data_IF_352995468443
#
_entry.id   IF_352995468443
#
_cell.length_a   1.000
_cell.length_b   1.000
_cell.length_c   1.000
_cell.angle_alpha   90.00
_cell.angle_beta   90.00
_cell.angle_gamma   90.00
#
_symmetry.space_group_name_H-M   'P 1'
#
loop_
_entity.id
_entity.type
_entity.pdbx_description
1 polymer ?
#
# COMPACT_ATOMS: atom_id res chain seq x y z
N UNK A 1 31.10 -12.36 8.28
CA UNK A 1 30.69 -11.98 7.30
C UNK A 1 29.06 -10.82 7.70
N UNK A 2 29.13 -10.16 7.63
CA UNK A 2 27.58 -9.07 7.99
C UNK A 2 26.61 -9.74 6.48
N UNK A 3 25.90 -10.10 7.11
CA UNK A 3 24.56 -9.71 6.22
C UNK A 3 24.37 -8.29 5.93
N UNK A 4 24.51 -8.53 4.52
CA UNK A 4 24.27 -6.88 3.65
C UNK A 4 22.81 -7.01 4.54
N UNK A 5 21.99 -5.84 5.20
CA UNK A 5 20.86 -5.24 5.10
C UNK A 5 20.20 -4.66 3.67
N UNK A 6 19.61 -5.18 3.32
CA UNK A 6 18.52 -5.61 2.29
C UNK A 6 18.10 -4.18 2.61
N UNK A 7 18.44 -2.67 1.70
CA UNK A 7 17.57 -1.24 1.94
C UNK A 7 16.63 -1.26 1.38
N UNK A 8 15.69 -1.57 1.75
CA UNK A 8 14.36 -1.32 1.18
C UNK A 8 14.48 -0.10 1.25
N UNK A 9 14.46 0.53 0.00
CA UNK A 9 14.37 1.85 -1.30
C UNK A 9 12.82 1.96 -1.52
N UNK A 10 12.42 2.56 -0.55
CA UNK A 10 10.92 3.14 -0.94
C UNK A 10 11.32 3.64 -2.34
N UNK A 11 10.69 3.64 -3.57
CA UNK A 11 11.12 4.14 -4.48
C UNK A 11 9.66 5.12 -5.24
N UNK A 12 9.88 6.35 -3.75
CA UNK A 12 9.19 7.14 -3.88
C UNK A 12 8.98 8.41 -5.31
N UNK A 13 7.63 8.65 -6.01
CA UNK A 13 7.65 9.67 -7.62
C UNK A 13 8.23 10.98 -6.49
N UNK A 14 8.72 12.01 -7.24
CA UNK A 14 8.92 13.19 -6.81
C UNK A 14 8.06 13.96 -6.48
N UNK A 15 7.48 14.90 -5.68
CA UNK A 15 6.75 15.18 -5.03
C UNK A 15 6.60 16.90 -5.81
N UNK A 16 5.56 17.17 -6.52
CA UNK A 16 5.11 18.77 -6.92
C UNK A 16 5.05 19.37 -6.11
N UNK A 17 4.83 21.09 -6.65
CA UNK A 17 4.76 22.32 -5.22
C UNK A 17 3.31 21.36 -4.47
N UNK A 18 2.43 21.31 -5.45
CA UNK A 18 1.22 21.16 -4.44
C UNK A 18 0.91 20.12 -3.87
N UNK A 19 2.02 19.08 -3.98
CA UNK A 19 1.47 18.02 -3.08
C UNK A 19 1.95 17.95 -1.62
N UNK A 20 3.12 19.07 -1.54
CA UNK A 20 3.31 19.26 0.01
C UNK A 20 2.44 19.79 0.86
N UNK A 21 1.18 21.08 0.12
CA UNK A 21 0.13 21.08 1.30
C UNK A 21 -0.78 20.09 0.90
N UNK A 22 -1.17 19.12 0.00
CA UNK A 22 -2.31 18.09 0.19
C UNK A 22 -1.73 17.25 0.82
N UNK A 23 -0.13 16.40 1.18
CA UNK A 23 0.04 16.05 2.43
C UNK A 23 0.04 16.46 3.82
N UNK A 24 0.24 17.66 3.93
CA UNK A 24 0.19 18.48 4.82
C UNK A 24 -1.69 18.84 5.92
N UNK A 25 -2.68 19.15 4.64
CA UNK A 25 -4.11 19.02 4.91
C UNK A 25 -4.74 17.54 5.30
N UNK A 26 -3.79 16.29 4.86
CA UNK A 26 -4.06 15.15 5.44
C UNK A 26 -3.87 14.61 6.26
N UNK A 27 -2.53 15.16 6.45
CA UNK A 27 -1.96 15.45 8.24
C UNK A 27 -2.58 15.52 9.04
N UNK A 28 -2.92 16.99 9.04
CA UNK A 28 -4.01 17.73 10.10
C UNK A 28 -5.30 16.92 10.27
N UNK A 29 -5.60 16.52 9.02
CA UNK A 29 -7.02 16.22 9.17
C UNK A 29 -7.40 14.84 10.09
N UNK A 30 -6.39 13.78 9.48
CA UNK A 30 -6.41 12.75 10.30
C UNK A 30 -6.01 13.01 11.63
N UNK A 31 -5.02 13.56 12.56
CA UNK A 31 -4.46 13.85 13.33
C UNK A 31 -5.95 14.13 14.64
N UNK A 32 -6.20 15.26 13.84
CA UNK A 32 -7.98 16.29 14.43
C UNK A 32 -8.95 15.08 14.60
N UNK A 33 -8.95 14.13 13.85
CA UNK A 33 -10.13 12.76 13.74
C UNK A 33 -9.72 11.66 14.72
N UNK A 34 -8.63 12.03 14.53
CA UNK A 34 -7.98 10.88 15.59
C UNK A 34 -8.15 11.07 17.12
N UNK A 35 -8.16 12.47 17.60
CA UNK A 35 -8.25 12.83 18.93
C UNK A 35 -9.56 12.08 19.34
N UNK A 36 -10.35 11.83 19.17
CA UNK A 36 -11.53 10.61 18.38
C UNK A 36 -10.57 9.02 19.62
N UNK A 37 -10.61 8.68 20.19
CA UNK A 37 -10.12 7.24 20.37
C UNK A 37 -10.77 6.08 19.54
N UNK A 38 -12.31 6.24 19.38
CA UNK A 38 -13.01 5.51 18.60
C UNK A 38 -12.60 5.27 16.97
N UNK A 39 -11.85 6.25 16.83
CA UNK A 39 -11.13 6.61 15.25
C UNK A 39 -10.31 6.11 14.88
N UNK A 40 -9.25 5.72 15.40
CA UNK A 40 -7.64 5.30 14.99
C UNK A 40 -7.72 3.75 14.73
N UNK A 41 -9.18 3.08 14.98
CA UNK A 41 -9.15 1.34 14.53
C UNK A 41 -10.17 1.41 13.33
N UNK A 42 -10.81 2.55 13.19
CA UNK A 42 -11.55 2.69 11.98
C UNK A 42 -10.37 2.46 10.24
N UNK A 43 -9.87 2.94 9.92
CA UNK A 43 -8.97 3.06 8.99
C UNK A 43 -8.62 1.41 8.58
N UNK A 44 -8.73 1.23 7.19
CA UNK A 44 -8.10 0.06 7.06
C UNK A 44 -7.96 0.83 5.21
N UNK A 45 -6.51 0.17 5.15
CA UNK A 45 -5.27 0.63 4.49
C UNK A 45 -5.65 -0.59 2.89
N UNK A 46 -5.24 -0.27 1.78
CA UNK A 46 -5.06 -1.36 0.43
C UNK A 46 -4.55 -0.74 -0.66
N UNK A 47 -3.57 -1.95 -0.55
CA UNK A 47 -2.76 -1.80 -1.96
C UNK A 47 -2.47 -3.16 -2.76
N UNK A 48 -2.06 -2.92 -3.85
CA UNK A 48 -1.00 -4.10 -4.98
C UNK A 48 0.03 -4.07 -4.79
N UNK A 49 0.60 -5.36 -4.81
CA UNK A 49 1.74 -5.64 -5.20
C UNK A 49 1.96 -6.42 -5.71
N UNK A 50 3.21 -6.99 -6.98
CA UNK A 50 3.39 -7.67 -8.10
C UNK A 50 5.00 -8.18 -7.32
N UNK A 51 4.55 -9.72 -7.19
CA UNK A 51 5.76 -10.58 -6.63
C UNK A 51 6.47 -11.16 -8.40
N UNK A 52 7.73 -11.51 -8.47
CA UNK A 52 8.02 -12.19 -9.25
C UNK A 52 9.04 -13.15 -9.19
N UNK A 53 8.61 -15.03 -9.82
CA UNK A 53 9.80 -15.98 -9.40
C UNK A 53 11.29 -15.68 -9.12
N UNK A 54 11.58 -15.16 -9.98
CA UNK A 54 13.04 -14.19 -10.03
C UNK A 54 13.24 -13.49 -8.80
N UNK A 55 12.39 -12.82 -7.75
CA UNK A 55 13.09 -12.18 -6.89
C UNK A 55 13.31 -10.90 -7.52
N UNK A 56 13.59 -10.51 -8.76
CA UNK A 56 14.01 -9.62 -9.15
C UNK A 56 12.73 -8.41 -9.07
N UNK A 57 12.68 -6.93 -8.09
CA UNK A 57 11.93 -6.19 -8.29
C UNK A 57 11.86 -5.16 -10.08
N UNK A 58 11.18 -5.09 -10.15
CA UNK A 58 11.31 -4.30 -11.45
C UNK A 58 11.68 -2.95 -11.18
N UNK A 59 13.16 -2.73 -11.41
CA UNK A 59 13.90 -1.53 -11.50
C UNK A 59 14.01 -0.57 -11.93
N UNK A 60 13.07 -0.39 -13.10
CA UNK A 60 12.79 0.70 -14.04
C UNK A 60 12.70 1.70 -13.65
N UNK A 61 12.33 2.15 -12.38
CA UNK A 61 12.18 3.47 -12.16
C UNK A 61 13.59 3.52 -10.43
N UNK A 62 14.61 2.99 -10.60
CA UNK A 62 15.58 3.20 -9.90
C UNK A 62 16.63 3.95 -10.44
N UNK A 63 16.55 5.59 -10.34
CA UNK A 63 17.60 6.64 -10.63
C UNK A 63 18.59 6.02 -9.28
N UNK A 64 19.48 5.83 -9.92
CA UNK A 64 20.42 5.70 -8.98
C UNK A 64 21.64 7.14 -9.50
N UNK A 65 20.96 8.02 -8.09
CA UNK A 65 22.44 9.21 -8.15
C UNK A 65 23.96 8.93 -7.81
N UNK A 66 24.59 8.46 -8.66
CA UNK A 66 26.09 8.42 -8.14
C UNK A 66 26.75 9.28 -9.21
N UNK A 67 27.86 10.37 -8.37
CA UNK A 67 29.12 10.69 -8.92
C UNK A 67 29.74 10.09 -9.87
N UNK A 68 29.41 9.09 -10.16
CA UNK A 68 29.89 8.42 -11.38
C UNK A 68 29.01 7.31 -12.21
N UNK A 69 29.23 7.58 -13.56
CA UNK A 69 28.11 6.56 -14.77
C UNK A 69 28.24 5.25 -14.09
N UNK A 70 27.51 4.38 -13.67
CA UNK A 70 27.57 3.25 -13.40
C UNK A 70 28.03 2.31 -14.14
N UNK A 71 28.85 1.22 -14.50
CA UNK A 71 29.28 0.71 -15.51
C UNK A 71 28.31 -0.83 -15.49
N UNK A 72 27.45 -0.95 -14.81
CA UNK A 72 27.04 -2.51 -14.51
C UNK A 72 25.90 -2.81 -15.72
N UNK A 73 25.45 -3.59 -16.56
CA UNK A 73 24.63 -3.50 -17.44
C UNK A 73 23.92 -4.75 -16.54
N UNK A 74 23.01 -4.75 -15.82
CA UNK A 74 21.80 -5.56 -15.01
C UNK A 74 21.02 -6.26 -16.28
N UNK A 75 21.06 -7.39 -16.70
CA UNK A 75 20.23 -8.06 -18.20
C UNK A 75 18.91 -7.82 -17.03
N UNK A 76 17.72 -7.14 -17.77
CA UNK A 76 16.59 -7.54 -17.41
C UNK A 76 16.12 -8.76 -17.90
N UNK A 77 15.28 -9.58 -17.17
CA UNK A 77 14.96 -11.06 -17.22
C UNK A 77 13.07 -10.08 -18.28
N UNK A 78 12.77 -9.91 -18.95
CA UNK A 78 11.54 -8.81 -18.86
C UNK A 78 10.61 -9.89 -18.61
N UNK A 79 10.52 -11.18 -18.94
CA UNK A 79 9.61 -12.37 -18.60
C UNK A 79 9.45 -13.20 -17.18
N UNK A 80 10.14 -12.73 -16.02
CA UNK A 80 9.76 -13.73 -15.24
C UNK A 80 8.38 -13.81 -14.82
N UNK A 81 7.77 -14.83 -14.66
CA UNK A 81 6.57 -15.20 -14.48
C UNK A 81 6.08 -14.28 -12.92
N UNK A 82 4.97 -13.99 -12.98
CA UNK A 82 4.27 -13.35 -11.39
C UNK A 82 3.13 -13.36 -11.05
N UNK A 83 2.65 -12.70 -9.82
CA UNK A 83 2.26 -12.68 -9.25
C UNK A 83 1.53 -11.18 -9.10
N UNK A 84 0.47 -10.60 -9.41
CA UNK A 84 -0.22 -9.65 -8.20
C UNK A 84 -0.90 -9.81 -7.29
N UNK A 85 -0.68 -8.86 -6.08
CA UNK A 85 -1.51 -9.52 -5.07
C UNK A 85 -2.14 -8.40 -4.27
N UNK A 86 -3.28 -8.69 -4.15
CA UNK A 86 -3.77 -7.22 -3.12
C UNK A 86 -4.60 -8.13 -1.96
N UNK A 87 -4.10 -6.27 -0.83
CA UNK A 87 -4.08 -7.45 0.37
C UNK A 87 -4.91 -5.74 0.81
N UNK A 88 -5.68 -5.96 1.75
CA UNK A 88 -6.21 -4.51 2.85
C UNK A 88 -5.69 -4.61 4.54
N UNK A 89 -5.44 -3.92 5.08
CA UNK A 89 -4.89 -3.92 6.41
C UNK A 89 -5.66 -3.46 7.26
N UNK A 90 -6.02 -3.51 8.65
CA UNK A 90 -6.28 -2.87 9.67
C UNK A 90 -5.89 -2.72 10.87
N UNK A 91 -5.74 -2.41 11.94
CA UNK A 91 -5.07 -2.31 13.36
C UNK A 91 -4.73 -3.91 13.65
N UNK A 92 -5.52 -4.81 13.66
CA UNK A 92 -6.16 -5.66 13.87
C UNK A 92 -5.99 -6.98 13.13
N UNK A 93 -5.94 -7.06 12.17
CA UNK A 93 -6.14 -7.72 10.90
C UNK A 93 -5.33 -7.52 9.54
N UNK A 94 -5.24 -8.57 8.95
CA UNK A 94 -5.01 -8.72 7.16
C UNK A 94 -5.99 -9.24 6.49
N UNK A 95 -6.91 -8.66 5.45
CA UNK A 95 -7.43 -9.50 4.23
C UNK A 95 -6.51 -9.49 3.51
N UNK A 96 -6.23 -10.62 3.30
CA UNK A 96 -5.33 -11.41 2.23
C UNK A 96 -5.20 -12.70 2.23
N UNK A 97 -4.63 -13.70 1.01
CA UNK A 97 -4.09 -12.61 0.03
C UNK A 97 -5.08 -12.69 -1.10
N UNK A 98 -5.61 -11.80 -1.62
CA UNK A 98 -6.18 -11.78 -3.22
C UNK A 98 -5.13 -11.80 -4.25
N UNK A 99 -5.11 -12.93 -4.76
CA UNK A 99 -4.40 -13.20 -6.48
C UNK A 99 -5.08 -12.42 -7.27
N UNK A 100 -4.63 -11.88 -7.78
CA UNK A 100 -5.43 -11.57 -9.11
C UNK A 100 -5.05 -12.29 -9.94
N UNK A 101 -6.12 -12.57 -11.03
CA UNK A 101 -6.25 -13.67 -12.15
C UNK A 101 -5.57 -12.51 -12.94
N UNK A 102 -6.00 -11.61 -13.63
CA UNK A 102 -5.67 -10.99 -14.79
C UNK A 102 -4.06 -10.39 -14.67
N UNK A 103 -3.03 -9.93 -15.82
CA UNK A 103 -2.41 -9.53 -15.89
C UNK A 103 -2.32 -7.80 -15.71
N UNK A 104 -3.45 -7.31 -15.71
CA UNK A 104 -3.20 -6.21 -15.29
C UNK A 104 -4.72 -5.65 -14.67
N UNK A 105 -4.65 -4.62 -13.35
CA UNK A 105 -5.85 -4.76 -12.73
C UNK A 105 -6.43 -3.04 -13.22
N UNK A 106 -7.83 -3.82 -14.19
CA UNK A 106 -8.57 -2.68 -14.58
C UNK A 106 -9.81 -2.33 -13.89
N UNK A 107 -10.20 -1.03 -13.77
CA UNK A 107 -11.29 -0.49 -12.89
C UNK A 107 -12.05 -1.57 -12.80
N UNK A 108 -12.71 -2.02 -13.58
CA UNK A 108 -13.77 -3.14 -13.31
C UNK A 108 -13.48 -4.44 -12.96
N UNK A 109 -11.91 -4.58 -12.77
CA UNK A 109 -11.41 -5.87 -11.82
C UNK A 109 -11.72 -5.55 -10.67
N UNK A 110 -10.88 -4.30 -10.43
CA UNK A 110 -10.48 -3.47 -9.44
C UNK A 110 -11.84 -3.45 -8.18
N UNK A 111 -13.04 -3.12 -9.19
CA UNK A 111 -14.70 -2.90 -8.51
C UNK A 111 -14.67 -4.10 -8.19
N UNK A 112 -15.21 -5.56 -9.11
CA UNK A 112 -15.72 -6.55 -8.81
C UNK A 112 -14.63 -7.42 -7.65
N UNK A 113 -13.41 -7.11 -7.64
CA UNK A 113 -12.59 -7.67 -6.23
C UNK A 113 -13.07 -6.65 -4.92
N UNK A 114 -13.07 -5.32 -5.19
CA UNK A 114 -13.30 -4.65 -3.58
C UNK A 114 -14.66 -5.41 -3.61
N UNK A 115 -15.70 -5.32 -4.20
CA UNK A 115 -17.01 -5.28 -3.98
C UNK A 115 -17.85 -7.18 -3.54
N UNK A 116 -17.06 -7.43 -4.19
CA UNK A 116 -17.35 -9.26 -4.12
C UNK A 116 -16.31 -9.84 -3.43
N UNK A 117 -15.26 -9.61 -2.89
CA UNK A 117 -14.00 -9.87 -2.23
C UNK A 117 -13.56 -9.50 -0.79
N UNK A 118 -13.52 -8.43 -1.09
CA UNK A 118 -13.36 -7.25 0.13
C UNK A 118 -14.45 -6.98 0.76
N UNK A 119 -15.66 -6.08 0.72
CA UNK A 119 -16.47 -5.91 1.23
C UNK A 119 -17.22 -6.88 2.13
N UNK A 120 -17.43 -7.78 1.70
CA UNK A 120 -18.45 -8.98 2.77
C UNK A 120 -17.46 -9.23 4.06
N UNK A 121 -16.19 -9.80 4.00
CA UNK A 121 -15.25 -10.04 4.65
C UNK A 121 -15.14 -8.62 5.86
N UNK A 122 -15.02 -7.61 5.21
CA UNK A 122 -14.52 -5.74 6.26
C UNK A 122 -16.26 -5.87 7.33
N UNK A 123 -16.93 -6.24 6.23
CA UNK A 123 -18.88 -6.27 6.76
C UNK A 123 -19.28 -7.32 8.11
N UNK A 124 -18.26 -8.74 7.99
CA UNK A 124 -18.10 -9.08 8.79
C UNK A 124 -17.86 -9.00 9.75
N UNK A 125 -16.72 -8.48 10.22
CA UNK A 125 -16.02 -7.54 11.30
C UNK A 125 -16.04 -6.75 11.60
N UNK A 126 -16.64 -5.68 11.05
CA UNK A 126 -17.55 -4.36 11.73
C UNK A 126 -18.25 -3.90 10.13
N UNK A 127 -19.48 -2.85 10.44
CA UNK A 127 -20.01 -2.08 9.72
C UNK A 127 -19.21 -0.42 9.84
N UNK A 128 -19.04 -0.51 10.69
CA UNK A 128 -17.99 0.98 11.04
C UNK A 128 -16.56 0.80 10.71
N UNK A 129 -15.93 0.95 9.48
CA UNK A 129 -14.82 1.22 9.00
C UNK A 129 -14.59 1.92 7.91
N UNK A 130 -13.48 2.90 7.53
CA UNK A 130 -13.27 3.84 6.66
C UNK A 130 -12.22 3.04 5.63
N UNK A 131 -12.68 2.99 4.48
CA UNK A 131 -11.78 2.13 3.15
C UNK A 131 -10.69 2.96 2.56
N UNK A 132 -9.45 2.71 2.63
CA UNK A 132 -8.51 3.62 2.11
C UNK A 132 -8.08 2.74 0.76
N UNK A 133 -8.08 3.62 0.08
CA UNK A 133 -7.22 3.49 -1.70
C UNK A 133 -6.29 4.58 -2.16
N UNK A 134 -5.17 4.02 -3.23
CA UNK A 134 -4.33 5.56 -3.33
C UNK A 134 -5.16 5.98 -4.76
N UNK A 135 -4.82 6.82 -5.84
CA UNK A 135 -4.89 7.61 -6.44
C UNK A 135 -4.10 6.84 -8.00
N UNK A 136 -4.42 5.71 -7.91
CA UNK A 136 -3.77 4.41 -9.08
C UNK A 136 -4.70 4.95 -10.24
N UNK A 137 -4.97 4.80 -11.71
CA UNK A 137 -5.86 5.07 -12.10
C UNK A 137 -7.08 4.35 -12.39
N UNK A 138 -7.01 2.88 -11.81
CA UNK A 138 -8.00 2.24 -11.45
C UNK A 138 -8.71 2.11 -10.36
N UNK A 139 -8.56 2.93 -9.56
CA UNK A 139 -9.57 2.94 -8.11
C UNK A 139 -9.83 4.28 -8.46
N UNK A 140 -9.60 5.34 -9.59
CA UNK A 140 -10.03 6.89 -10.04
C UNK A 140 -11.47 6.75 -10.64
N UNK A 141 -11.76 5.57 -11.87
CA UNK A 141 -12.79 5.41 -12.55
C UNK A 141 -14.04 6.16 -11.46
N UNK A 142 -15.25 6.15 -12.65
CA UNK A 142 -16.68 6.42 -11.95
C UNK A 142 -17.13 5.95 -11.86
N UNK A 143 -17.19 4.65 -11.94
CA UNK A 143 -17.70 3.21 -11.05
C UNK A 143 -17.62 2.82 -10.01
N UNK A 144 -16.29 3.28 -9.78
CA UNK A 144 -15.42 2.73 -8.22
C UNK A 144 -15.82 4.05 -7.62
N UNK A 145 -15.53 5.21 -7.59
CA UNK A 145 -16.49 5.98 -6.71
C UNK A 145 -17.69 5.89 -6.48
N UNK A 146 -18.52 6.23 -7.69
CA UNK A 146 -19.96 6.00 -7.23
C UNK A 146 -20.26 4.75 -6.40
N UNK A 147 -19.73 3.20 -6.51
CA UNK A 147 -19.54 2.93 -5.25
C UNK A 147 -19.16 2.54 -4.24
N UNK A 148 -18.07 3.29 -4.30
CA UNK A 148 -17.87 4.00 -2.45
C UNK A 148 -18.59 4.92 -2.07
N UNK A 149 -19.16 6.06 -2.76
CA UNK A 149 -19.71 6.51 -2.54
C UNK A 149 -21.69 6.35 -1.70
N UNK A 150 -22.07 5.33 -2.80
CA UNK A 150 -22.98 4.67 -1.76
C UNK A 150 -23.11 3.98 -1.18
N UNK A 151 -21.87 3.33 -1.36
CA UNK A 151 -21.71 2.08 -0.08
C UNK A 151 -21.07 2.60 1.48
N UNK A 152 -20.16 3.62 1.28
CA UNK A 152 -19.19 3.96 2.32
C UNK A 152 -19.62 5.40 1.93
N UNK A 153 -20.13 5.92 2.65
CA UNK A 153 -20.91 7.11 2.69
C UNK A 153 -20.00 8.50 3.83
N UNK A 154 -19.24 9.02 3.70
CA UNK A 154 -17.98 9.42 4.69
C UNK A 154 -17.04 8.88 4.89
N UNK A 155 -16.63 7.47 4.30
CA UNK A 155 -16.13 6.38 5.26
C UNK A 155 -15.49 5.36 4.26
N UNK A 156 -14.64 6.42 3.07
CA UNK A 156 -13.54 6.19 1.91
C UNK A 156 -12.85 7.13 1.97
N UNK A 157 -11.29 6.82 1.84
CA UNK A 157 -10.47 7.46 1.75
C UNK A 157 -9.78 7.37 0.32
N UNK A 158 -9.60 8.19 -0.57
CA UNK A 158 -9.08 8.13 -2.03
C UNK A 158 -8.88 9.67 -2.55
N UNK A 159 -8.06 9.21 -3.74
CA UNK A 159 -8.08 10.38 -5.12
C UNK A 159 -10.10 10.36 -5.10
N UNK A 160 -10.53 11.60 -4.41
CA UNK A 160 -11.72 12.31 -4.75
C UNK A 160 -11.97 13.59 -5.18
N UNK A 161 -12.72 14.28 -5.95
CA UNK A 161 -13.30 15.22 -6.54
C UNK A 161 -14.82 16.09 -5.97
N UNK A 162 -14.38 17.26 -5.69
CA UNK A 162 -16.05 17.90 -5.54
C UNK A 162 -17.45 17.14 -4.98
N UNK A 163 -17.58 16.40 -6.31
CA UNK A 163 -19.07 15.75 -6.19
C UNK A 163 -19.38 14.56 -5.38
N UNK A 164 -17.81 13.92 -4.72
CA UNK A 164 -17.51 12.73 -4.12
C UNK A 164 -17.83 12.91 -2.79
N UNK A 165 -18.54 11.90 -1.55
CA UNK A 165 -18.84 12.07 -0.30
C UNK A 165 -17.81 10.91 0.43
N UNK A 166 -16.61 11.47 0.19
CA UNK A 166 -15.54 11.02 1.15
C UNK A 166 -15.37 11.43 2.24
N UNK A 167 -14.30 10.64 2.82
CA UNK A 167 -14.01 11.20 4.34
C UNK A 167 -13.25 12.37 4.09
N UNK A 168 -11.87 12.06 3.39
CA UNK A 168 -10.68 12.90 3.67
C UNK A 168 -10.17 12.40 2.00
N UNK A 169 -9.72 13.21 1.20
CA UNK A 169 -8.74 13.28 0.25
C UNK A 169 -7.28 12.53 0.24
N UNK A 170 -6.74 11.10 -0.62
CA UNK A 170 -5.95 10.68 -0.35
C UNK A 170 -4.38 11.81 -0.90
N UNK A 171 -3.49 11.71 -0.30
CA UNK A 171 -2.39 12.79 -0.51
C UNK A 171 -1.82 12.10 -1.37
N UNK A 172 -1.60 12.76 -3.22
CA UNK A 172 -0.94 11.98 -4.59
C UNK A 172 0.38 11.72 -3.83
N UNK A 173 1.09 10.85 -4.23
CA UNK A 173 2.66 10.32 -4.14
C UNK A 173 2.59 9.97 -2.73
N UNK A 174 1.76 9.53 -2.25
CA UNK A 174 2.17 9.35 -0.49
C UNK A 174 2.71 7.67 -0.31
N UNK A 175 3.57 7.01 -0.88
CA UNK A 175 3.39 5.50 -0.59
C UNK A 175 3.97 5.71 0.84
N UNK A 176 4.68 6.68 1.59
CA UNK A 176 5.51 6.49 2.87
C UNK A 176 4.36 7.20 4.19
N UNK A 177 3.27 6.76 3.60
CA UNK A 177 2.02 7.28 4.94
C UNK A 177 0.84 6.05 4.48
N UNK A 178 0.84 4.83 3.77
CA UNK A 178 0.33 3.52 3.76
C UNK A 178 1.01 2.53 4.18
N UNK A 179 0.39 2.00 5.43
CA UNK A 179 0.82 0.73 6.17
C UNK A 179 1.44 -0.65 4.96
N UNK A 180 0.81 -0.25 4.06
CA UNK A 180 1.34 -1.57 3.01
C UNK A 180 2.58 -1.25 2.52
N UNK A 181 2.80 0.12 1.54
CA UNK A 181 4.20 0.09 1.47
C UNK A 181 5.03 0.39 2.22
N UNK A 182 4.85 1.27 3.52
CA UNK A 182 6.03 1.54 4.37
C UNK A 182 6.54 0.34 5.36
N UNK A 183 5.67 -0.72 5.10
CA UNK A 183 5.84 -2.39 6.31
C UNK A 183 5.68 -3.43 5.31
N UNK A 184 3.96 -3.36 5.28
CA UNK A 184 3.70 -5.04 4.73
C UNK A 184 4.57 -5.52 3.21
N UNK A 185 4.84 -4.75 2.52
CA UNK A 185 4.95 -5.18 0.97
C UNK A 185 6.89 -5.88 1.43
N UNK A 186 7.35 -5.00 2.13
CA UNK A 186 9.13 -4.77 2.37
C UNK A 186 8.80 -6.19 3.13
N UNK A 187 7.99 -6.49 4.17
CA UNK A 187 8.24 -7.79 5.40
C UNK A 187 7.91 -9.08 4.64
N UNK A 188 6.95 -8.82 3.75
CA UNK A 188 6.74 -9.91 2.85
C UNK A 188 7.44 -10.26 2.24
N UNK A 189 8.18 -9.83 1.22
CA UNK A 189 9.07 -9.76 -0.12
C UNK A 189 10.45 -10.49 0.69
N UNK A 190 11.09 -9.70 1.90
CA UNK A 190 12.23 -10.12 2.69
C UNK A 190 11.82 -11.95 2.84
N UNK A 191 10.51 -12.18 3.18
CA UNK A 191 10.06 -13.91 3.71
C UNK A 191 9.65 -14.64 2.42
N UNK A 192 9.04 -14.08 1.19
CA UNK A 192 8.83 -14.91 0.22
C UNK A 192 10.38 -15.10 -0.29
N UNK A 193 11.35 -14.56 -0.71
CA UNK A 193 12.57 -14.15 -1.33
C UNK A 193 13.77 -14.72 -0.53
N UNK A 194 13.19 -15.80 0.78
CA UNK A 194 14.48 -16.18 1.59
C UNK A 194 14.83 -17.86 0.28
N UNK A 195 16.31 -17.59 0.44
CA UNK A 195 16.36 -18.74 -0.61
C UNK A 195 16.67 -20.22 -0.08
N UNK A 196 16.38 -21.37 -0.95
CA UNK A 196 16.52 -21.13 -2.22
C UNK A 196 15.31 -20.23 -2.54
N UNK A 197 15.56 -20.16 -3.95
CA UNK A 197 13.63 -19.28 -4.38
C UNK A 197 12.93 -19.82 -5.00
N UNK A 198 11.88 -19.20 -5.05
CA UNK A 198 10.60 -20.33 -5.23
C UNK A 198 10.64 -20.60 -7.07
N UNK A 199 10.70 -21.63 -7.36
CA UNK A 199 10.51 -22.01 -9.02
C UNK A 199 9.34 -22.02 -10.05
N UNK A 200 8.15 -22.06 -9.37
CA UNK A 200 6.62 -21.81 -9.61
C UNK A 200 5.75 -20.97 -8.98
N UNK A 201 4.87 -20.64 -9.67
CA UNK A 201 4.08 -20.05 -9.32
C UNK A 201 3.19 -20.38 -8.40
N UNK A 202 3.12 -21.57 -8.01
CA UNK A 202 2.32 -22.29 -7.31
C UNK A 202 3.19 -22.21 -5.74
N UNK A 203 4.50 -22.52 -5.63
CA UNK A 203 5.68 -21.98 -4.81
C UNK A 203 5.40 -20.94 -3.93
N UNK A 204 5.39 -20.00 -5.41
CA UNK A 204 5.31 -18.55 -5.04
C UNK A 204 4.36 -18.41 -3.99
N UNK A 205 3.03 -18.94 -4.62
CA UNK A 205 1.79 -18.31 -3.86
C UNK A 205 1.42 -19.06 -3.06
N UNK A 206 2.19 -20.23 -2.44
CA UNK A 206 2.60 -20.91 -0.73
C UNK A 206 3.30 -19.89 0.10
N UNK A 207 4.50 -19.68 -0.43
CA UNK A 207 5.11 -18.79 0.51
C UNK A 207 4.68 -17.22 0.77
N UNK A 208 4.24 -16.76 0.06
CA UNK A 208 2.90 -15.31 0.08
C UNK A 208 2.18 -15.81 1.17
N UNK A 209 1.23 -17.10 1.36
CA UNK A 209 0.55 -17.23 1.88
C UNK A 209 1.22 -17.20 3.30
N UNK A 210 2.18 -18.26 3.33
CA UNK A 210 2.93 -18.10 4.88
C UNK A 210 3.94 -17.11 5.13
N UNK A 211 4.00 -15.56 4.35
CA UNK A 211 4.64 -14.81 4.80
C UNK A 211 3.79 -13.65 5.30
N UNK A 212 2.23 -13.79 4.73
CA UNK A 212 1.12 -12.96 5.22
C UNK A 212 0.59 -13.78 6.71
N UNK A 213 0.88 -15.37 6.98
CA UNK A 213 0.24 -15.50 8.01
C UNK A 213 1.18 -15.92 9.15
N UNK A 214 2.26 -14.90 9.17
CA UNK A 214 3.52 -14.61 9.89
C UNK A 214 3.15 -13.19 10.52
N UNK A 215 2.05 -12.66 9.62
CA UNK A 215 1.94 -11.26 10.06
C UNK A 215 1.42 -11.57 11.35
N UNK A 216 1.63 -10.87 12.48
CA UNK A 216 0.82 -10.88 13.72
C UNK A 216 0.29 -9.75 14.40
N UNK A 217 -1.11 -9.74 14.82
CA UNK A 217 -1.88 -8.47 15.71
C UNK A 217 -1.08 -7.54 16.61
N UNK A 218 0.24 -8.04 16.85
CA UNK A 218 1.07 -7.04 17.71
C UNK A 218 1.71 -6.49 16.98
N UNK A 219 2.07 -6.68 15.53
CA UNK A 219 2.95 -6.17 14.38
C UNK A 219 1.77 -4.94 13.80
N UNK A 220 0.78 -5.46 13.80
CA UNK A 220 -0.22 -4.44 12.76
C UNK A 220 -0.35 -2.73 14.29
N UNK A 221 -0.59 -3.53 15.51
CA UNK A 221 -0.21 -2.28 16.54
C UNK A 221 0.55 -1.76 16.27
N UNK A 222 2.18 -2.19 16.24
CA UNK A 222 3.18 -1.11 15.85
C UNK A 222 2.98 -0.38 14.55
N UNK A 223 2.18 -0.54 13.42
CA UNK A 223 2.46 -0.46 12.10
C UNK A 223 1.33 1.42 12.64
N UNK A 224 0.62 0.88 13.40
CA UNK A 224 -0.45 2.04 13.64
C UNK A 224 0.01 3.15 14.35
N UNK A 225 0.58 2.65 15.61
CA UNK A 225 1.86 3.59 16.68
C UNK A 225 2.55 4.40 15.68
N UNK A 226 3.31 3.90 14.67
CA UNK A 226 3.99 4.03 13.39
C UNK A 226 3.63 4.97 12.33
N UNK A 227 2.24 4.59 11.85
CA UNK A 227 1.52 5.59 11.46
C UNK A 227 1.04 6.83 11.90
N UNK A 228 0.50 7.17 13.13
CA UNK A 228 0.50 8.43 13.93
C UNK A 228 1.88 9.37 13.72
N UNK A 229 2.53 8.43 14.24
CA UNK A 229 3.90 9.14 14.11
C UNK A 229 4.67 9.83 13.06
N UNK A 230 3.95 9.28 11.99
CA UNK A 230 4.43 9.26 10.54
C UNK A 230 3.75 10.82 10.14
N UNK A 231 2.31 10.85 10.86
CA UNK A 231 1.67 12.38 10.25
C UNK A 231 1.94 13.40 11.09
N UNK A 232 2.51 13.26 11.80
CA UNK A 232 3.20 14.16 13.09
C UNK A 232 4.56 14.32 12.28
N UNK A 233 5.43 13.73 11.46
CA UNK A 233 6.42 14.24 10.42
C UNK A 233 6.46 14.68 9.63
N UNK A 234 5.03 14.41 8.82
CA UNK A 234 4.59 15.06 7.88
C UNK A 234 4.61 17.17 8.26
N UNK A 235 4.43 17.18 9.37
CA UNK A 235 3.98 18.60 10.12
C UNK A 235 5.44 19.04 9.99
N UNK A 236 6.44 17.95 10.84
CA UNK A 236 7.57 19.08 10.96
C UNK A 236 8.51 18.74 9.57
N UNK A 237 7.84 18.01 8.58
CA UNK A 237 8.75 18.03 7.59
C UNK A 237 7.89 18.85 6.31
N UNK A 238 6.61 19.98 6.99
CA UNK A 238 6.10 20.31 6.00
C UNK A 238 5.60 20.11 4.61
N UNK A 239 5.12 18.77 4.93
CA UNK A 239 5.13 17.72 3.83
C UNK A 239 5.70 17.18 2.77
N UNK A 240 7.25 17.28 3.16
CA UNK A 240 8.26 16.03 2.68
C UNK A 240 8.04 15.20 2.48
N UNK A 241 8.61 14.09 1.76
CA UNK A 241 8.80 12.91 2.47
C UNK A 241 9.27 12.44 3.24
N UNK A 242 8.90 11.22 3.36
CA UNK A 242 9.22 10.64 5.16
C UNK A 242 10.42 9.64 4.58
N UNK A 243 12.05 10.02 5.10
CA UNK A 243 12.90 9.17 4.50
C UNK A 243 13.23 8.59 6.42
N UNK A 244 13.17 7.34 6.05
CA UNK A 244 13.85 6.26 6.96
C UNK A 244 13.20 6.76 8.94
N UNK A 245 12.55 6.44 9.23
CA UNK A 245 11.92 5.79 10.66
C UNK A 245 12.79 4.54 11.15
#
# INVERSE_FOLDING_TARGET
MKAGKVDLLLLVQQLKQEDYGKRMNYATFMQESMEDETMAERPIFSDESTFHISGKVNRYNSRMWGTEKPSTVIEHEYDSAKVNVFCAISSRKLYSPFFCSERSVTSNVYLDMIEVWLMPQLDSDSTDYIFQQDGAPPHWSTEVRTFLNQRLPKRWIGRSGDADDDFCSWPPRSPDLTPCDFFLWGYLKDRVYVPPMPKTIEELKVRICNAFASVTEQMLQNVWREMDYRLDIVHVTKGSHIEHL
#
